data_IF_737678586349
#
_entry.id   IF_737678586349
#
_cell.length_a   1.000
_cell.length_b   1.000
_cell.length_c   1.000
_cell.angle_alpha   90.00
_cell.angle_beta   90.00
_cell.angle_gamma   90.00
#
_symmetry.space_group_name_H-M   'P 1'
#
loop_
_entity.id
_entity.type
_entity.pdbx_description
1 polymer ?
#
# COMPACT_ATOMS: atom_id res chain seq x y z
N UNK A 1 18.23 4.64 11.79
CA UNK A 1 17.03 5.78 11.41
C UNK A 1 16.48 5.72 10.25
N UNK A 2 15.11 4.89 9.84
CA UNK A 2 14.73 4.40 8.85
C UNK A 2 12.78 5.47 8.74
N UNK A 3 12.51 5.25 7.38
CA UNK A 3 11.28 5.87 7.13
C UNK A 3 10.25 4.54 7.40
N UNK A 4 8.84 5.46 7.77
CA UNK A 4 7.63 4.02 7.51
C UNK A 4 6.61 4.76 6.62
N UNK A 5 6.10 4.78 5.52
CA UNK A 5 5.50 4.98 4.75
C UNK A 5 4.06 3.99 5.08
N UNK A 6 2.91 5.49 5.40
CA UNK A 6 1.19 5.26 5.31
C UNK A 6 0.52 5.98 4.73
N UNK A 7 -0.05 5.30 4.09
CA UNK A 7 -0.96 5.94 3.04
C UNK A 7 -2.39 5.23 2.61
N UNK A 8 -3.42 5.89 2.95
CA UNK A 8 -4.91 5.68 2.93
C UNK A 8 -5.08 5.82 1.26
N UNK A 9 -6.17 4.66 0.87
CA UNK A 9 -6.73 5.49 -0.74
C UNK A 9 -5.95 5.66 -1.44
N UNK A 10 -6.22 6.70 -2.09
CA UNK A 10 -4.98 7.49 -2.86
C UNK A 10 -3.53 7.85 -2.12
N UNK A 11 -3.72 7.60 -0.80
CA UNK A 11 -2.26 7.74 -0.09
C UNK A 11 -1.69 6.58 -0.16
N UNK A 12 -2.05 5.31 -0.20
CA UNK A 12 -1.90 3.71 -0.49
C UNK A 12 -1.27 3.85 -1.50
N UNK A 13 -1.85 4.16 -2.57
CA UNK A 13 -1.40 4.02 -4.08
C UNK A 13 -0.15 4.65 -4.34
N UNK A 14 0.09 5.86 -3.57
CA UNK A 14 1.25 6.75 -3.38
C UNK A 14 2.18 6.11 -2.80
N UNK A 15 2.10 5.50 -1.50
CA UNK A 15 3.09 4.87 -1.03
C UNK A 15 3.59 3.76 -1.56
N UNK A 16 2.92 2.82 -2.13
CA UNK A 16 2.75 1.48 -3.40
C UNK A 16 3.83 2.16 -4.55
N UNK A 17 3.43 2.96 -5.15
CA UNK A 17 4.37 3.83 -6.08
C UNK A 17 5.79 4.31 -5.32
N UNK A 18 5.62 4.27 -4.26
CA UNK A 18 7.23 4.98 -4.04
C UNK A 18 7.87 3.03 -3.47
N UNK A 19 7.40 2.52 -2.97
CA UNK A 19 7.89 1.42 -2.44
C UNK A 19 8.47 0.30 -4.21
N UNK A 20 7.52 0.84 -5.12
CA UNK A 20 7.92 -0.26 -6.48
C UNK A 20 8.86 1.51 -7.18
N UNK A 21 9.34 1.86 -6.65
CA UNK A 21 10.14 2.92 -7.59
C UNK A 21 11.40 2.67 -7.60
N UNK A 22 12.04 2.33 -8.33
CA UNK A 22 13.92 2.20 -8.52
C UNK A 22 14.36 3.58 -7.69
N UNK A 23 15.03 3.78 -7.00
CA UNK A 23 15.30 4.91 -6.36
C UNK A 23 17.12 4.82 -6.81
N UNK A 24 17.26 3.91 -7.27
CA UNK A 24 18.59 3.87 -7.75
C UNK A 24 18.87 4.88 -8.91
N UNK A 25 17.79 4.97 -9.87
CA UNK A 25 17.59 5.91 -10.82
C UNK A 25 18.38 7.53 -10.79
N UNK A 26 17.88 7.81 -9.46
CA UNK A 26 17.78 9.44 -8.56
C UNK A 26 19.05 9.25 -8.00
N UNK A 27 19.82 8.57 -7.33
CA UNK A 27 20.93 7.96 -7.02
C UNK A 27 20.52 8.18 -5.31
N UNK A 28 19.46 7.51 -4.80
CA UNK A 28 19.12 7.62 -3.57
C UNK A 28 19.00 5.98 -2.98
N UNK A 29 18.95 5.84 -2.22
CA UNK A 29 18.79 4.75 -1.62
C UNK A 29 17.86 5.04 0.14
N UNK A 30 16.58 4.84 0.01
CA UNK A 30 15.28 4.87 0.79
C UNK A 30 15.94 3.90 2.01
N UNK A 31 16.38 4.43 3.23
CA UNK A 31 15.98 3.62 4.12
C UNK A 31 14.46 3.42 4.77
N UNK A 32 13.95 2.93 3.99
CA UNK A 32 12.37 2.48 4.03
C UNK A 32 11.92 1.41 5.00
N UNK A 33 12.05 1.49 6.51
CA UNK A 33 11.71 0.20 7.05
C UNK A 33 9.92 -0.96 7.21
N UNK A 34 8.90 -0.01 6.49
CA UNK A 34 8.01 -0.60 6.11
C UNK A 34 7.31 0.44 5.30
N UNK A 35 5.63 -0.17 5.33
CA UNK A 35 4.51 0.17 4.63
C UNK A 35 3.04 0.04 5.21
N UNK A 36 2.60 0.68 5.35
CA UNK A 36 1.34 0.39 5.57
C UNK A 36 0.20 1.55 4.84
N UNK A 37 -0.52 -0.12 4.18
CA UNK A 37 -1.49 0.71 2.74
C UNK A 37 -2.69 0.20 3.29
N UNK A 38 -3.68 1.19 3.21
CA UNK A 38 -4.92 1.02 3.97
C UNK A 38 -5.89 1.44 2.72
N UNK A 39 -6.79 0.15 2.58
CA UNK A 39 -7.50 0.31 1.80
C UNK A 39 -7.39 1.30 0.34
N UNK A 40 -6.21 0.55 -0.56
CA UNK A 40 -5.70 1.67 -1.70
C UNK A 40 -5.76 0.71 -2.76
N UNK A 41 -6.07 1.79 -3.91
CA UNK A 41 -6.03 1.40 -4.93
C UNK A 41 -4.96 1.18 -6.07
N UNK A 42 -4.58 0.21 -6.37
CA UNK A 42 -3.54 -0.50 -6.90
C UNK A 42 -3.46 -0.76 -8.78
N UNK A 43 -4.65 -1.59 -9.28
CA UNK A 43 -4.85 -1.13 -10.62
C UNK A 43 -5.54 0.25 -10.58
N UNK A 44 -5.73 1.12 -11.47
CA UNK A 44 -6.03 2.47 -11.89
C UNK A 44 -7.20 2.31 -13.24
N UNK A 45 -6.99 1.35 -14.25
CA UNK A 45 -7.68 0.74 -15.34
C UNK A 45 -9.23 1.29 -14.90
N UNK A 46 -9.39 0.16 -14.02
CA UNK A 46 -11.23 0.23 -13.55
C UNK A 46 -11.50 1.28 -13.73
N UNK A 47 -11.20 2.48 -12.88
CA UNK A 47 -11.26 4.07 -12.52
C UNK A 47 -11.48 4.62 -14.34
N UNK A 48 -11.03 4.61 -15.27
CA UNK A 48 -11.26 5.10 -16.33
C UNK A 48 -12.95 5.11 -16.91
N UNK A 49 -13.19 4.16 -16.32
CA UNK A 49 -14.78 3.65 -16.41
C UNK A 49 -15.83 4.03 -15.43
N UNK A 50 -15.20 5.21 -14.47
CA UNK A 50 -16.35 5.71 -13.37
C UNK A 50 -15.61 7.74 -13.42
N UNK A 51 -16.14 7.96 -12.70
CA UNK A 51 -16.73 9.66 -12.53
C UNK A 51 -15.56 10.24 -12.01
N UNK A 52 -14.39 8.99 -11.00
CA UNK A 52 -13.14 10.12 -11.03
C UNK A 52 -12.40 10.26 -11.96
N UNK A 53 -12.62 9.64 -12.98
CA UNK A 53 -11.50 9.99 -14.03
C UNK A 53 -11.83 11.24 -15.34
N UNK A 54 -13.08 11.99 -14.67
CA UNK A 54 -13.69 13.11 -14.80
C UNK A 54 -12.43 13.84 -14.47
N UNK A 55 -11.79 14.19 -13.57
CA UNK A 55 -11.08 15.09 -13.01
C UNK A 55 -9.58 14.51 -13.36
N UNK A 56 -9.54 13.17 -13.16
CA UNK A 56 -8.28 12.54 -13.62
C UNK A 56 -7.39 12.70 -15.22
N UNK A 57 -8.96 12.85 -15.66
CA UNK A 57 -8.72 12.55 -17.44
C UNK A 57 -7.16 11.82 -18.08
N UNK A 58 -7.57 10.71 -17.71
CA UNK A 58 -6.36 9.49 -17.88
C UNK A 58 -6.55 8.84 -18.91
N UNK A 59 -5.95 8.85 -19.69
CA UNK A 59 -5.68 7.54 -20.74
C UNK A 59 -5.44 6.35 -20.40
N UNK A 60 -5.78 4.82 -20.80
CA UNK A 60 -5.48 3.59 -20.57
C UNK A 60 -3.87 3.34 -20.49
N UNK A 61 -3.19 3.76 -20.73
CA UNK A 61 -1.72 3.95 -20.93
C UNK A 61 -1.34 5.12 -19.65
N UNK A 62 -1.64 5.98 -18.91
CA UNK A 62 -1.35 6.85 -18.36
C UNK A 62 -1.87 6.10 -16.88
N UNK A 63 -3.21 5.17 -16.77
CA UNK A 63 -3.70 4.23 -15.82
C UNK A 63 -2.85 3.19 -15.35
N UNK A 64 -2.20 2.87 -16.64
CA UNK A 64 -0.93 1.59 -16.74
C UNK A 64 0.27 2.03 -16.19
N UNK A 65 0.88 2.92 -16.50
CA UNK A 65 2.00 3.52 -15.91
C UNK A 65 2.24 3.85 -15.03
N UNK A 66 1.16 3.97 -14.31
CA UNK A 66 0.46 4.58 -12.44
C UNK A 66 -0.26 3.46 -12.23
N UNK A 67 -0.24 2.48 -12.25
CA UNK A 67 -0.58 1.49 -11.59
C UNK A 67 0.22 0.41 -10.73
N UNK A 68 0.35 0.58 -9.13
CA UNK A 68 1.35 -0.57 -8.75
C UNK A 68 0.94 -1.71 -8.98
N UNK A 69 0.30 -2.34 -9.34
CA UNK A 69 -0.11 -3.77 -9.17
C UNK A 69 1.21 -3.90 -10.45
N UNK A 70 1.29 -2.98 -11.81
CA UNK A 70 2.00 -3.69 -12.86
C UNK A 70 3.69 -3.52 -12.76
N UNK A 71 4.07 -2.95 -11.37
CA UNK A 71 5.20 -2.35 -10.93
C UNK A 71 5.95 -3.23 -9.90
N UNK A 72 5.27 -4.58 -9.74
CA UNK A 72 5.51 -5.10 -8.60
C UNK A 72 6.98 -5.96 -8.75
N UNK A 73 7.89 -6.01 -8.05
CA UNK A 73 9.41 -6.39 -8.02
C UNK A 73 10.14 -6.59 -6.78
N UNK A 74 10.72 -7.50 -7.11
CA UNK A 74 11.22 -8.03 -5.63
C UNK A 74 12.74 -7.02 -4.93
N UNK A 75 12.00 -7.16 -4.06
CA UNK A 75 12.88 -5.60 -2.88
C UNK A 75 13.92 -5.70 -3.21
N UNK A 76 14.45 -4.63 -3.37
CA UNK A 76 16.10 -4.15 -2.93
C UNK A 76 16.29 -4.55 -1.67
N UNK A 77 17.99 -5.17 -1.64
CA UNK A 77 18.68 -5.70 -0.68
C UNK A 77 18.57 -4.50 0.20
N UNK A 78 18.34 -3.20 0.17
CA UNK A 78 18.47 -2.00 0.95
C UNK A 78 17.05 -2.16 2.01
N UNK A 79 15.40 -2.64 0.97
CA UNK A 79 14.56 -3.08 1.68
C UNK A 79 13.99 -4.18 1.96
N UNK A 80 15.09 -5.16 2.05
CA UNK A 80 14.95 -6.56 2.81
C UNK A 80 14.37 -6.82 3.76
N UNK A 81 14.62 -5.81 5.04
CA UNK A 81 13.84 -5.94 5.69
C UNK A 81 12.64 -5.10 6.03
N UNK A 82 12.00 -4.68 5.11
CA UNK A 82 11.04 -3.75 4.77
C UNK A 82 9.61 -4.78 5.40
N UNK A 83 8.84 -4.84 5.79
CA UNK A 83 7.25 -5.29 6.43
C UNK A 83 6.06 -4.21 5.45
N UNK A 84 5.60 -4.97 4.97
CA UNK A 84 4.57 -4.48 4.08
C UNK A 84 3.21 -4.88 4.27
N UNK A 85 2.21 -3.73 5.55
CA UNK A 85 0.79 -4.38 5.56
C UNK A 85 -0.46 -3.63 4.96
N UNK A 86 -0.87 -4.66 4.08
CA UNK A 86 -2.05 -4.25 3.16
C UNK A 86 -3.35 -4.57 4.37
N UNK A 87 -4.18 -3.35 4.51
CA UNK A 87 -5.09 -3.22 4.92
C UNK A 87 -6.30 -2.96 4.27
N UNK A 88 -7.85 -3.67 4.66
CA UNK A 88 -9.28 -3.21 3.80
C UNK A 88 -9.83 -3.18 5.06
N UNK A 89 -11.10 -1.97 4.86
CA UNK A 89 -11.97 -2.51 5.75
C UNK A 89 -13.10 -3.47 5.25
N UNK A 90 -13.90 -3.51 5.99
CA UNK A 90 -14.58 -4.85 5.76
C UNK A 90 -15.53 -4.21 4.94
N UNK A 91 -16.41 -3.21 4.90
CA UNK A 91 -16.98 -2.36 4.41
C UNK A 91 -17.24 -1.44 3.28
N UNK A 92 -15.94 -1.95 2.68
CA UNK A 92 -15.37 -1.17 1.26
C UNK A 92 -15.64 -1.52 1.00
N UNK A 93 -15.77 -1.03 -0.93
CA UNK A 93 -16.13 -1.58 -2.29
C UNK A 93 -15.44 -3.43 -2.73
N UNK A 94 -16.28 -3.93 -3.33
CA UNK A 94 -15.57 -5.25 -3.69
C UNK A 94 -14.27 -5.12 -4.30
N UNK A 95 -14.56 -3.69 -5.26
CA UNK A 95 -13.01 -3.34 -5.79
C UNK A 95 -11.84 -3.17 -4.85
N UNK A 96 -12.05 -2.43 -3.95
CA UNK A 96 -11.14 -2.25 -3.16
C UNK A 96 -10.59 -3.11 -2.15
N UNK A 97 -10.99 -4.13 -1.88
CA UNK A 97 -11.51 -5.36 -1.67
C UNK A 97 -10.58 -6.44 -2.37
N UNK A 98 -11.11 -7.11 -3.46
CA UNK A 98 -10.38 -7.38 -4.70
C UNK A 98 -8.96 -6.79 -4.72
N UNK A 99 -8.87 -5.38 -5.00
CA UNK A 99 -7.18 -4.84 -5.61
C UNK A 99 -6.15 -5.19 -4.54
N UNK A 100 -7.01 -4.78 -3.02
CA UNK A 100 -5.89 -5.05 -1.65
C UNK A 100 -5.14 -6.52 -1.65
N UNK A 101 -6.07 -7.41 -1.95
CA UNK A 101 -5.68 -8.83 -1.81
C UNK A 101 -4.81 -9.43 -3.13
N UNK A 102 -5.25 -9.11 -4.34
CA UNK A 102 -4.56 -9.40 -5.48
C UNK A 102 -2.61 -8.51 -5.37
N UNK A 103 -2.97 -7.16 -4.69
CA UNK A 103 -1.20 -6.67 -4.95
C UNK A 103 -0.80 -7.01 -3.48
N UNK A 104 -1.30 -7.53 -2.51
CA UNK A 104 -0.69 -8.10 -1.28
C UNK A 104 0.23 -9.81 -1.75
N UNK A 105 -0.74 -10.32 -2.66
CA UNK A 105 0.02 -11.46 -3.29
C UNK A 105 0.42 -11.46 -4.34
N UNK A 106 0.79 -10.24 -5.14
CA UNK A 106 1.37 -9.98 -6.03
C UNK A 106 2.94 -9.49 -5.01
N UNK A 107 2.60 -8.91 -4.53
CA UNK A 107 4.23 -8.38 -3.29
C UNK A 107 4.53 -9.64 -2.84
N UNK A 108 3.63 -10.97 -2.17
CA UNK A 108 4.64 -11.45 -1.55
C UNK A 108 5.14 -12.57 -2.44
N UNK A 109 4.31 -12.92 -3.97
CA UNK A 109 4.97 -13.47 -4.86
C UNK A 109 6.29 -13.33 -5.44
N UNK A 110 6.44 -11.72 -5.19
CA UNK A 110 7.84 -11.14 -5.54
C UNK A 110 8.68 -11.11 -4.57
N UNK A 111 8.51 -11.57 -3.15
CA UNK A 111 9.70 -11.62 -2.35
C UNK A 111 9.49 -10.97 -1.37
N UNK A 112 8.42 -9.99 -1.27
CA UNK A 112 8.19 -9.02 -0.27
C UNK A 112 7.49 -10.02 1.29
N UNK A 113 7.67 -9.24 2.26
CA UNK A 113 7.54 -9.46 3.39
C UNK A 113 6.27 -8.60 3.76
N UNK A 114 4.76 -9.52 3.68
CA UNK A 114 3.52 -9.19 3.36
C UNK A 114 2.88 -9.84 4.58
N UNK A 115 1.89 -8.97 5.25
CA UNK A 115 0.78 -9.08 6.33
C UNK A 115 -0.52 -8.36 5.72
N UNK A 116 -1.45 -9.57 5.73
CA UNK A 116 -2.79 -8.95 5.00
C UNK A 116 -3.88 -8.25 6.25
N UNK A 117 -4.64 -7.70 6.27
CA UNK A 117 -5.69 -7.64 7.56
C UNK A 117 -6.87 -7.02 6.91
N UNK A 118 -8.14 -7.94 7.24
CA UNK A 118 -9.45 -7.56 6.89
C UNK A 118 -9.86 -6.99 8.30
N UNK A 119 -10.06 -5.13 8.19
CA UNK A 119 -10.64 -4.39 9.52
C UNK A 119 -12.15 -4.88 9.65
N UNK A 120 -12.53 -5.35 11.01
CA UNK A 120 -14.04 -5.43 11.02
C UNK A 120 -15.01 -4.22 11.54
N UNK A 121 -15.64 -4.41 10.81
CA UNK A 121 -17.06 -3.12 11.81
C UNK A 121 -16.13 -1.84 11.17
N UNK A 122 -15.52 -1.77 10.10
CA UNK A 122 -14.91 0.20 9.77
C UNK A 122 -15.75 -0.15 8.07
N UNK A 123 -15.89 1.42 8.02
CA UNK A 123 -16.12 1.60 6.36
C UNK A 123 -14.27 2.51 5.38
N UNK A 124 -14.86 2.29 4.43
CA UNK A 124 -13.56 3.25 3.87
C UNK A 124 -13.05 4.52 4.87
N UNK A 125 -13.77 5.26 5.34
CA UNK A 125 -13.53 6.66 5.97
C UNK A 125 -12.96 6.21 7.66
N UNK A 126 -14.50 5.65 8.74
CA UNK A 126 -13.70 5.14 9.88
C UNK A 126 -12.44 4.55 10.44
N UNK A 127 -11.95 3.62 8.73
CA UNK A 127 -10.87 3.50 8.93
C UNK A 127 -9.37 3.87 9.69
N UNK A 128 -9.83 5.07 9.33
CA UNK A 128 -8.48 6.60 9.50
C UNK A 128 -8.57 6.66 11.03
N UNK A 129 -9.81 7.17 11.18
CA UNK A 129 -10.34 7.02 12.69
C UNK A 129 -9.72 6.24 13.71
N UNK A 130 -10.24 5.43 13.03
CA UNK A 130 -9.61 4.00 14.35
C UNK A 130 -7.93 3.98 14.07
N UNK A 131 -7.43 4.41 13.24
CA UNK A 131 -5.94 4.67 13.17
C UNK A 131 -5.26 5.45 14.08
N UNK A 132 -5.76 6.50 14.66
CA UNK A 132 -5.57 7.66 15.55
C UNK A 132 -5.72 6.74 17.14
N UNK A 133 -6.15 5.39 17.06
CA UNK A 133 -6.68 5.26 18.59
C UNK A 133 -5.17 4.23 18.97
N UNK A 134 -4.88 4.43 20.12
CA UNK A 134 -3.48 4.01 20.61
C UNK A 134 -3.27 2.67 20.45
N UNK A 135 -4.63 1.98 20.47
CA UNK A 135 -4.67 -0.02 20.83
C UNK A 135 -5.26 -0.31 19.93
N UNK A 136 -5.46 0.38 18.32
CA UNK A 136 -5.54 -0.52 17.06
C UNK A 136 -4.51 -1.12 16.77
N UNK A 137 -4.71 -2.41 15.93
CA UNK A 137 -3.84 -3.34 15.54
C UNK A 137 -3.17 -3.04 14.69
N UNK A 138 -3.46 -1.87 14.02
CA UNK A 138 -2.04 -1.40 13.34
C UNK A 138 -0.78 -0.42 13.96
N UNK A 139 -1.10 -0.34 15.08
CA UNK A 139 0.10 0.66 15.65
C UNK A 139 0.61 -0.34 16.52
N UNK A 140 0.16 -1.65 17.13
CA UNK A 140 0.71 -2.63 17.65
C UNK A 140 1.72 -3.68 16.51
N UNK A 141 1.81 -3.28 15.05
CA UNK A 141 2.53 -3.83 14.18
C UNK A 141 4.21 -2.98 14.46
N UNK A 142 4.09 -1.60 14.90
CA UNK A 142 5.28 -1.11 15.39
C UNK A 142 6.18 -1.25 16.15
N UNK A 143 5.27 -1.90 17.43
CA UNK A 143 5.70 -2.08 18.56
C UNK A 143 6.37 -3.38 18.68
N UNK A 144 5.97 -4.93 17.91
CA UNK A 144 6.34 -6.46 17.56
C UNK A 144 7.83 -5.98 17.25
N UNK A 145 8.25 -5.35 15.94
CA UNK A 145 9.58 -4.94 15.77
C UNK A 145 10.36 -5.13 16.46
N UNK A 146 11.37 -6.36 16.72
CA UNK A 146 12.41 -6.55 17.78
C UNK A 146 13.38 -5.33 17.77
N UNK A 147 13.67 -4.43 19.00
CA UNK A 147 14.58 -3.50 19.36
C UNK A 147 15.66 -4.87 19.28
N UNK A 148 16.80 -4.57 17.83
CA UNK A 148 17.80 -5.44 17.99
C UNK A 148 19.08 -4.34 19.27
N UNK A 149 20.00 -5.37 19.13
CA UNK A 149 20.82 -5.10 20.56
C UNK A 149 21.92 -4.15 20.31
#
# INVERSE_FOLDING_TARGET
>A
RGIYLCGHSAGAHLAAMALSTDWTEYGVVPDIKGAVLVSGVYDLEPLLHTYVNDALDMSREVAQRNSPMLRVTPPAPAAAACEVLVAVAQHDSPEFRRQSQEYGQALRAAGWSVSMLDLAGVDHFDIIEKLSEDNYVLTQVGEELPSSP
#
